data_IF_701024055183
#
_entry.id   IF_701024055183
#
_cell.length_a   1.000
_cell.length_b   1.000
_cell.length_c   1.000
_cell.angle_alpha   90.00
_cell.angle_beta   90.00
_cell.angle_gamma   90.00
#
_symmetry.space_group_name_H-M   'P 1'
#
loop_
_entity.id
_entity.type
_entity.pdbx_description
1 polymer ?
#
# COMPACT_ATOMS: atom_id res chain seq x y z
N UNK A 1 -8.44 36.01 5.76
CA UNK A 1 -9.77 36.11 5.08
C UNK A 1 -10.58 35.05 4.58
N UNK A 2 -11.07 34.09 5.15
CA UNK A 2 -12.00 33.55 4.27
C UNK A 2 -13.19 33.37 3.44
N UNK A 3 -13.47 33.31 2.14
CA UNK A 3 -14.44 33.60 1.90
C UNK A 3 -15.65 32.63 1.89
N UNK A 4 -16.49 33.39 3.14
CA UNK A 4 -17.53 32.15 3.79
C UNK A 4 -18.68 32.71 2.41
N UNK A 5 -18.75 31.70 1.13
CA UNK A 5 -19.60 31.16 0.53
C UNK A 5 -20.67 30.84 1.12
N UNK A 6 -21.94 31.96 1.32
CA UNK A 6 -23.11 31.93 1.83
C UNK A 6 -24.18 30.95 1.10
N UNK A 7 -23.63 29.73 1.14
CA UNK A 7 -24.17 28.80 0.15
C UNK A 7 -25.22 28.56 1.16
N UNK A 8 -26.70 27.79 0.36
CA UNK A 8 -27.49 27.39 0.93
C UNK A 8 -28.11 26.38 1.68
N UNK A 9 -28.22 25.72 2.33
CA UNK A 9 -28.41 24.40 3.26
C UNK A 9 -28.50 23.14 2.12
N UNK A 10 -29.23 23.55 0.86
CA UNK A 10 -29.46 22.71 -0.56
C UNK A 10 -27.83 22.38 -1.04
N UNK A 11 -27.36 23.66 -1.28
CA UNK A 11 -25.78 23.68 -2.32
C UNK A 11 -25.11 23.03 -1.20
N UNK A 12 -24.70 23.23 -0.14
CA UNK A 12 -23.85 22.47 1.10
C UNK A 12 -24.40 20.66 1.00
N UNK A 13 -25.68 20.36 0.90
CA UNK A 13 -25.89 18.97 0.74
C UNK A 13 -25.13 18.16 -0.37
N UNK A 14 -25.49 19.06 -1.50
CA UNK A 14 -25.39 18.82 -3.29
C UNK A 14 -23.50 18.51 -2.92
N UNK A 15 -23.04 19.65 -2.82
CA UNK A 15 -21.34 19.96 -2.36
C UNK A 15 -20.69 18.34 -1.51
N UNK A 16 -21.49 18.59 -0.26
CA UNK A 16 -21.00 17.49 0.54
C UNK A 16 -20.99 15.85 -0.37
N UNK A 17 -22.57 15.62 -0.89
CA UNK A 17 -22.48 14.25 -1.63
C UNK A 17 -21.72 14.14 -3.21
N UNK A 18 -21.20 15.07 -3.66
CA UNK A 18 -20.69 15.19 -4.86
C UNK A 18 -19.00 15.15 -4.35
N UNK A 19 -18.64 15.73 -3.39
CA UNK A 19 -17.21 15.02 -2.60
C UNK A 19 -16.84 13.56 -1.89
N UNK A 20 -18.03 13.50 -1.49
CA UNK A 20 -18.07 12.06 -1.16
C UNK A 20 -18.37 11.15 -2.33
N UNK A 21 -18.83 11.57 -3.61
CA UNK A 21 -19.05 10.72 -4.78
C UNK A 21 -17.77 10.73 -5.52
N UNK A 22 -16.85 11.97 -5.59
CA UNK A 22 -15.59 11.91 -6.28
C UNK A 22 -14.56 11.06 -5.06
N UNK A 23 -14.77 10.86 -3.88
CA UNK A 23 -13.85 10.06 -3.14
C UNK A 23 -14.01 8.80 -3.23
N UNK A 24 -15.67 8.21 -3.43
CA UNK A 24 -15.86 7.23 -3.62
C UNK A 24 -15.46 6.72 -5.07
N UNK A 25 -15.87 7.35 -6.15
CA UNK A 25 -15.36 6.79 -7.25
C UNK A 25 -14.27 6.79 -7.65
N UNK A 26 -12.87 7.36 -6.78
CA UNK A 26 -11.49 7.13 -6.07
C UNK A 26 -11.63 5.82 -6.13
N UNK A 27 -11.79 5.27 -4.86
CA UNK A 27 -11.77 3.93 -4.51
C UNK A 27 -11.97 2.94 -5.13
N UNK A 28 -13.07 2.96 -6.01
CA UNK A 28 -13.75 2.58 -6.75
C UNK A 28 -12.27 2.26 -8.49
N UNK A 29 -12.04 2.81 -8.41
CA UNK A 29 -10.86 2.61 -9.86
C UNK A 29 -9.67 2.57 -9.03
N UNK A 30 -9.35 2.45 -7.66
CA UNK A 30 -7.96 1.93 -6.95
C UNK A 30 -8.74 0.63 -7.15
N UNK A 31 -9.37 -0.02 -6.27
CA UNK A 31 -10.18 -1.13 -6.18
C UNK A 31 -9.80 -2.00 -7.44
N UNK A 32 -10.37 -1.71 -8.44
CA UNK A 32 -10.65 -2.23 -9.88
C UNK A 32 -9.18 -2.19 -10.52
N UNK A 33 -8.35 -1.09 -10.38
CA UNK A 33 -7.12 -1.30 -11.06
C UNK A 33 -6.65 -2.49 -9.78
N UNK A 34 -6.51 -2.71 -8.53
CA UNK A 34 -5.75 -3.57 -7.46
C UNK A 34 -6.06 -4.72 -7.72
N UNK A 35 -7.65 -5.04 -8.52
CA UNK A 35 -7.96 -6.68 -8.83
C UNK A 35 -7.31 -7.11 -9.51
N UNK A 36 -6.74 -6.31 -10.76
CA UNK A 36 -5.53 -6.76 -11.50
C UNK A 36 -4.44 -7.19 -11.74
N UNK A 37 -4.37 -6.73 -10.54
CA UNK A 37 -2.20 -6.78 -10.28
C UNK A 37 -2.47 -8.10 -9.80
N UNK A 38 -1.04 -8.74 -10.14
CA UNK A 38 -0.92 -10.12 -9.49
C UNK A 38 -0.11 -9.55 -8.27
N UNK A 39 0.11 -10.97 -6.93
CA UNK A 39 0.34 -10.96 -5.78
C UNK A 39 1.94 -9.68 -5.77
N UNK A 40 2.53 -10.16 -6.82
CA UNK A 40 4.09 -9.67 -7.16
C UNK A 40 4.22 -8.68 -7.65
N UNK A 41 3.46 -8.14 -8.39
CA UNK A 41 3.33 -6.41 -8.72
C UNK A 41 2.74 -5.49 -7.50
N UNK A 42 1.72 -6.17 -6.75
CA UNK A 42 1.53 -5.43 -5.54
C UNK A 42 2.77 -5.46 -4.17
N UNK A 43 3.19 -6.61 -4.13
CA UNK A 43 3.89 -6.51 -3.01
C UNK A 43 5.51 -5.97 -3.72
N UNK A 44 5.40 -6.24 -4.63
CA UNK A 44 6.54 -5.14 -5.45
C UNK A 44 6.29 -3.34 -5.28
N UNK A 45 5.12 -2.87 -5.65
CA UNK A 45 4.86 -1.51 -5.65
C UNK A 45 4.37 -1.13 -4.40
N UNK A 46 4.50 -2.41 -2.93
CA UNK A 46 4.46 -1.69 -1.58
C UNK A 46 5.94 -1.35 -1.08
N UNK A 47 6.69 -2.15 -1.92
CA UNK A 47 8.96 -2.24 -1.52
C UNK A 47 8.66 -0.55 -2.17
N UNK A 48 8.63 -0.40 -2.75
CA UNK A 48 9.20 1.00 -3.81
C UNK A 48 8.04 1.83 -3.33
N UNK A 49 6.90 1.99 -2.67
CA UNK A 49 6.18 3.48 -1.92
C UNK A 49 6.69 3.55 -0.63
N UNK A 50 7.15 2.25 0.87
CA UNK A 50 7.27 2.18 1.67
C UNK A 50 8.86 2.98 2.00
N UNK A 51 9.79 1.95 0.94
CA UNK A 51 11.51 2.15 1.28
C UNK A 51 11.77 3.50 0.31
N UNK A 52 10.86 4.18 -0.79
CA UNK A 52 11.18 5.10 -1.76
C UNK A 52 12.57 4.67 -2.34
N UNK A 53 12.11 3.21 -2.98
CA UNK A 53 13.48 2.61 -3.90
C UNK A 53 12.39 3.07 -5.33
N UNK A 54 13.72 2.30 -6.14
CA UNK A 54 13.37 2.07 -7.65
C UNK A 54 12.75 0.75 -7.67
N UNK A 55 11.59 0.54 -8.86
CA UNK A 55 11.16 -0.34 -9.50
C UNK A 55 12.14 -1.16 -9.88
N UNK A 56 13.06 -0.80 -10.57
CA UNK A 56 14.11 -1.52 -11.18
C UNK A 56 15.03 -2.01 -9.94
N UNK A 57 14.93 -1.93 -9.07
CA UNK A 57 15.70 -2.57 -7.85
C UNK A 57 15.34 -3.39 -7.24
N UNK A 58 14.20 -3.57 -6.99
CA UNK A 58 13.20 -4.40 -6.48
C UNK A 58 12.91 -5.74 -7.43
N UNK A 59 14.27 -6.34 -7.06
CA UNK A 59 14.92 -7.62 -7.63
C UNK A 59 13.97 -8.50 -6.85
N UNK A 60 13.62 -9.79 -7.13
CA UNK A 60 12.91 -11.05 -6.54
C UNK A 60 14.18 -11.28 -5.64
N UNK A 61 15.31 -11.64 -5.47
CA UNK A 61 16.96 -11.99 -5.03
C UNK A 61 17.25 -10.37 -3.60
N UNK A 62 16.78 -9.74 -4.13
CA UNK A 62 17.20 -8.07 -3.42
C UNK A 62 16.83 -8.54 -1.83
N UNK A 63 17.77 -8.36 -1.13
CA UNK A 63 17.88 -7.91 0.42
C UNK A 63 16.95 -7.01 0.76
N UNK A 64 16.08 -6.93 1.85
CA UNK A 64 15.53 -5.66 1.75
C UNK A 64 16.97 -4.67 2.44
N UNK A 65 17.80 -5.05 3.56
CA UNK A 65 18.49 -4.64 4.13
C UNK A 65 19.51 -3.96 3.04
N UNK A 66 20.77 -5.15 2.66
CA UNK A 66 21.64 -5.19 1.78
C UNK A 66 21.39 -4.69 1.03
N UNK A 67 20.11 -4.47 -0.23
CA UNK A 67 20.33 -4.14 -1.76
C UNK A 67 19.59 -2.70 -1.35
N UNK A 68 18.72 -2.70 -1.31
CA UNK A 68 17.34 -1.84 -1.04
C UNK A 68 17.64 -0.89 0.08
N UNK A 69 18.25 -0.91 1.03
CA UNK A 69 18.99 -0.53 2.38
C UNK A 69 18.26 0.28 3.26
N UNK A 70 16.93 -0.53 3.56
CA UNK A 70 16.10 -0.78 4.65
C UNK A 70 16.64 -0.58 6.17
N UNK A 71 16.27 0.20 7.08
CA UNK A 71 16.46 -0.01 8.00
C UNK A 71 15.65 -0.89 9.37
N UNK A 72 16.06 -0.98 10.19
CA UNK A 72 14.89 -1.80 11.15
C UNK A 72 13.40 -1.32 11.27
N UNK A 73 13.47 0.19 11.29
CA UNK A 73 11.70 0.39 11.34
C UNK A 73 11.42 0.39 9.99
N UNK A 74 11.88 0.40 8.79
CA UNK A 74 11.48 0.32 7.21
C UNK A 74 10.69 -1.12 7.45
N UNK A 75 11.67 -1.81 8.13
CA UNK A 75 11.22 -3.27 7.61
C UNK A 75 9.98 -3.80 8.62
N UNK A 76 9.79 -3.08 9.46
CA UNK A 76 8.40 -3.52 10.71
C UNK A 76 7.12 -2.55 9.79
N UNK A 77 7.00 -1.23 9.34
CA UNK A 77 6.44 -1.00 8.47
C UNK A 77 5.84 -1.43 6.77
N UNK A 78 7.38 -1.76 6.38
CA UNK A 78 6.71 -2.99 5.09
C UNK A 78 5.90 -4.17 5.63
N UNK A 79 6.26 -4.32 6.43
CA UNK A 79 5.62 -5.62 7.32
C UNK A 79 3.92 -5.31 7.60
N UNK A 80 3.40 -4.53 8.06
CA UNK A 80 2.85 -3.65 8.38
C UNK A 80 1.76 -3.35 7.32
N UNK A 81 2.33 -3.17 6.40
CA UNK A 81 2.02 -2.84 4.84
C UNK A 81 1.20 -4.10 4.06
N UNK A 82 2.25 -4.94 3.89
CA UNK A 82 1.75 -5.92 3.76
C UNK A 82 0.61 -6.90 4.37
N UNK A 83 0.83 -6.68 5.41
CA UNK A 83 -0.49 -7.09 6.47
C UNK A 83 -1.86 -6.61 6.04
N UNK A 84 -1.45 -4.96 5.86
CA UNK A 84 -3.48 -4.46 5.69
C UNK A 84 -3.44 -4.63 4.25
N UNK A 85 -2.27 -4.75 3.28
CA UNK A 85 -2.90 -4.72 1.51
C UNK A 85 -3.18 -5.91 1.12
N UNK A 86 -2.80 -7.11 2.31
CA UNK A 86 -3.47 -8.35 1.98
C UNK A 86 -4.37 -8.94 2.76
N UNK A 87 -5.12 -7.84 3.65
CA UNK A 87 -5.46 -8.94 5.15
C UNK A 87 -5.16 -10.47 5.77
N UNK A 88 -3.52 -10.20 6.12
CA UNK A 88 -3.13 -11.57 6.75
C UNK A 88 -2.06 -10.97 7.98
N UNK A 89 -2.21 -11.97 8.74
CA UNK A 89 -1.29 -11.48 10.15
C UNK A 89 -0.33 -12.40 9.88
N UNK A 90 1.64 -11.32 10.02
CA UNK A 90 2.47 -11.99 10.03
C UNK A 90 2.62 -12.16 11.33
N UNK A 91 3.32 -12.98 12.20
CA UNK A 91 4.17 -13.52 13.21
C UNK A 91 5.69 -12.47 13.57
N UNK A 92 5.71 -11.85 14.36
CA UNK A 92 7.45 -11.72 14.60
C UNK A 92 8.29 -12.51 13.62
N UNK A 93 8.06 -13.73 14.37
CA UNK A 93 9.51 -14.82 14.33
C UNK A 93 9.60 -15.06 12.38
N UNK A 94 8.26 -14.98 11.77
CA UNK A 94 8.24 -14.79 10.75
C UNK A 94 8.30 -13.68 9.94
N UNK A 95 8.29 -12.65 10.09
CA UNK A 95 8.85 -11.11 9.89
C UNK A 95 9.84 -11.23 9.75
N UNK A 96 11.04 -11.64 10.71
CA UNK A 96 11.90 -11.60 10.78
C UNK A 96 12.84 -12.81 9.70
N UNK A 97 12.04 -13.41 8.97
CA UNK A 97 12.60 -14.82 8.39
C UNK A 97 12.73 -13.81 6.45
N UNK A 98 11.18 -12.91 6.85
CA UNK A 98 11.24 -11.94 5.51
C UNK A 98 12.10 -11.24 4.85
N UNK A 99 13.26 -11.55 4.68
CA UNK A 99 14.17 -10.63 4.34
C UNK A 99 15.04 -10.42 2.82
N UNK A 100 14.06 -10.67 2.28
CA UNK A 100 13.86 -10.80 0.57
C UNK A 100 12.77 -10.49 -0.01
N UNK A 101 12.93 -9.95 -1.35
CA UNK A 101 11.88 -9.80 -2.15
C UNK A 101 11.20 -10.82 -2.61
N UNK A 102 11.66 -11.92 -2.82
CA UNK A 102 10.97 -13.18 -3.35
C UNK A 102 10.30 -13.81 -2.08
N UNK A 103 11.41 -13.88 -0.45
CA UNK A 103 10.45 -14.23 0.54
C UNK A 103 8.91 -13.40 1.04
N UNK A 104 9.15 -12.30 0.63
CA UNK A 104 8.04 -11.19 0.95
C UNK A 104 7.01 -11.70 0.16
N UNK A 105 7.07 -12.00 -1.10
CA UNK A 105 5.74 -12.60 -2.39
C UNK A 105 5.56 -14.19 -2.20
N UNK A 106 6.42 -15.15 -1.31
CA UNK A 106 5.97 -16.44 -1.10
C UNK A 106 5.05 -16.45 0.23
N UNK A 107 5.56 -15.50 1.02
CA UNK A 107 4.73 -15.57 2.32
C UNK A 107 3.34 -15.11 2.09
N UNK A 108 3.31 -14.13 1.23
CA UNK A 108 2.19 -13.48 1.10
C UNK A 108 0.88 -14.58 0.21
N UNK A 109 2.20 -14.85 -0.90
CA UNK A 109 1.04 -16.65 -1.79
C UNK A 109 0.73 -17.38 -1.07
N UNK A 110 1.50 -17.75 -0.21
CA UNK A 110 0.79 -18.64 0.93
C UNK A 110 -0.32 -18.74 2.09
N UNK A 111 -0.36 -17.54 2.07
CA UNK A 111 -1.35 -17.19 3.47
C UNK A 111 -2.40 -16.10 2.90
N UNK A 112 -2.78 -15.85 1.44
CA UNK A 112 -3.73 -14.78 1.10
C UNK A 112 -5.07 -16.12 0.50
#
# INVERSE_FOLDING_TARGET
>A
MFLRFDLSPEILQIFYKYIHYLTYRNERKLKHRKKQMSIEERVKKIIVEQLGVKEEDVKSEASFVEDLGADSLDTVELVMALEEEFDIEIPDEEAEKITTVQSAIDYVQNNQ
#
